data_IF_568150730482
#
_entry.id   IF_568150730482
#
_cell.length_a   1.000
_cell.length_b   1.000
_cell.length_c   1.000
_cell.angle_alpha   90.00
_cell.angle_beta   90.00
_cell.angle_gamma   90.00
#
_symmetry.space_group_name_H-M   'P 1'
#
loop_
_entity.id
_entity.type
_entity.pdbx_description
1 polymer ?
#
# COMPACT_ATOMS: atom_id res chain seq x y z
N UNK A 1 -1.60 -6.45 11.90
CA UNK A 1 -1.40 -6.18 10.59
C UNK A 1 -2.89 -6.58 9.36
N UNK A 2 -2.81 -5.36 8.65
CA UNK A 2 -4.62 -5.65 8.16
C UNK A 2 -4.85 -7.30 7.40
N UNK A 3 -4.07 -7.36 6.82
CA UNK A 3 -3.68 -9.16 5.99
C UNK A 3 -3.19 -10.16 6.92
N UNK A 4 -2.80 -10.17 8.35
CA UNK A 4 -2.32 -11.12 9.23
C UNK A 4 -3.31 -12.53 9.09
N UNK A 5 -4.53 -12.07 8.98
CA UNK A 5 -5.31 -13.91 8.73
C UNK A 5 -5.43 -13.98 7.98
N UNK A 6 -5.35 -13.25 6.76
CA UNK A 6 -6.10 -13.43 5.23
C UNK A 6 -5.27 -14.51 4.61
N UNK A 7 -5.82 -15.49 4.36
CA UNK A 7 -5.19 -16.60 3.78
C UNK A 7 -5.36 -16.40 2.34
N UNK A 8 -5.94 -15.61 1.68
CA UNK A 8 -6.24 -15.10 -0.38
C UNK A 8 -6.93 -13.56 0.06
N UNK A 9 -6.90 -13.54 -1.41
CA UNK A 9 -7.92 -12.63 -1.72
C UNK A 9 -8.93 -12.54 -1.66
N UNK A 10 -10.08 -11.78 -0.54
CA UNK A 10 -11.20 -11.37 -0.64
C UNK A 10 -11.59 -10.26 -0.62
N UNK A 11 -12.45 -10.14 -1.71
CA UNK A 11 -13.31 -9.21 -2.45
C UNK A 11 -13.81 -8.25 -1.41
N UNK A 12 -14.79 -8.84 -0.45
CA UNK A 12 -15.40 -7.94 0.65
C UNK A 12 -14.54 -7.09 1.82
N UNK A 13 -13.29 -7.80 1.89
CA UNK A 13 -12.52 -7.29 2.97
C UNK A 13 -11.38 -6.14 2.46
N UNK A 14 -11.68 -6.16 0.73
CA UNK A 14 -10.48 -5.11 0.66
C UNK A 14 -10.79 -3.96 1.12
N UNK A 15 -12.18 -3.31 1.21
CA UNK A 15 -12.38 -1.93 1.87
C UNK A 15 -11.70 -1.59 2.72
N UNK A 16 -11.68 -2.62 3.97
CA UNK A 16 -11.77 -2.44 5.43
C UNK A 16 -10.37 -2.46 5.34
N UNK A 17 -9.16 -3.42 4.43
CA UNK A 17 -8.08 -3.71 4.77
C UNK A 17 -7.47 -2.90 4.38
N UNK A 18 -7.78 -1.99 3.42
CA UNK A 18 -6.94 -0.58 2.76
C UNK A 18 -7.33 0.12 3.89
N UNK A 19 -8.47 0.79 4.37
CA UNK A 19 -8.99 1.65 5.72
C UNK A 19 -7.90 1.49 6.61
N UNK A 20 -7.51 -0.46 7.29
CA UNK A 20 -6.59 -0.08 8.26
C UNK A 20 -5.02 0.36 7.65
N UNK A 21 -4.73 0.14 7.06
CA UNK A 21 -3.79 0.09 6.08
C UNK A 21 -3.24 1.87 5.89
N UNK A 22 -4.18 2.62 5.31
CA UNK A 22 -4.04 3.92 5.19
C UNK A 22 -3.82 4.33 6.59
N UNK A 23 -4.69 4.56 7.72
CA UNK A 23 -5.10 4.33 9.12
C UNK A 23 -3.87 4.62 9.70
N UNK A 24 -3.16 3.33 9.57
CA UNK A 24 -1.82 3.05 10.20
C UNK A 24 -0.60 3.81 9.81
N UNK A 25 -0.77 3.83 8.53
CA UNK A 25 0.34 4.50 7.84
C UNK A 25 0.33 5.89 8.64
N UNK A 26 -0.82 6.93 8.29
CA UNK A 26 -1.36 7.85 8.36
C UNK A 26 -1.04 8.32 9.80
N UNK A 27 -1.18 7.55 10.49
CA UNK A 27 -0.82 7.53 12.13
C UNK A 27 0.67 7.44 12.54
N UNK A 28 1.34 6.56 12.08
CA UNK A 28 2.28 6.26 12.14
C UNK A 28 3.26 7.67 11.52
N UNK A 29 3.16 8.38 10.53
CA UNK A 29 3.49 9.39 9.64
C UNK A 29 3.75 10.73 10.23
N UNK A 30 2.14 10.56 10.95
CA UNK A 30 2.01 11.84 12.01
C UNK A 30 3.01 11.95 12.88
N UNK A 31 2.93 10.82 13.65
CA UNK A 31 3.63 10.49 15.00
C UNK A 31 4.61 10.58 14.81
N UNK A 32 5.51 10.39 13.89
CA UNK A 32 7.05 10.22 13.19
C UNK A 32 7.22 11.53 12.96
N UNK A 33 6.66 12.87 12.64
CA UNK A 33 6.90 14.34 11.92
C UNK A 33 6.16 14.96 13.30
N UNK A 34 5.57 14.87 14.12
CA UNK A 34 4.86 15.75 14.80
C UNK A 34 5.94 16.65 15.53
N UNK A 35 6.14 18.24 15.62
CA UNK A 35 7.00 18.99 16.59
C UNK A 35 6.79 18.45 17.84
N UNK A 36 8.30 19.04 18.07
CA UNK A 36 8.17 18.52 19.82
C UNK A 36 8.32 19.56 20.48
N UNK A 37 7.56 21.05 20.19
CA UNK A 37 6.99 21.76 20.71
C UNK A 37 4.67 21.75 20.12
N UNK A 38 4.30 21.93 20.93
CA UNK A 38 2.66 21.89 20.49
C UNK A 38 2.28 23.37 20.17
N UNK A 39 3.38 24.46 20.21
CA UNK A 39 3.00 25.60 19.95
C UNK A 39 3.39 26.00 17.71
N UNK A 40 4.36 24.76 17.60
CA UNK A 40 4.74 24.36 16.17
C UNK A 40 3.28 23.86 15.44
N UNK A 41 3.32 24.17 14.31
CA UNK A 41 2.30 23.47 13.56
C UNK A 41 2.77 22.51 12.84
N UNK A 42 2.18 21.36 12.15
CA UNK A 42 2.66 19.98 11.66
C UNK A 42 3.40 19.75 10.48
N UNK A 43 4.74 19.72 9.83
CA UNK A 43 5.96 20.28 9.29
C UNK A 43 4.71 19.60 7.95
N UNK A 44 4.44 18.81 7.91
CA UNK A 44 3.72 18.19 6.40
C UNK A 44 2.52 18.00 6.48
N UNK A 45 1.64 17.63 5.04
CA UNK A 45 0.72 17.09 4.59
C UNK A 45 0.64 16.07 3.91
N UNK A 46 0.16 14.96 4.33
CA UNK A 46 0.13 13.69 3.88
C UNK A 46 -0.46 13.22 3.13
N UNK A 47 -0.37 12.20 1.65
CA UNK A 47 -1.45 11.43 1.13
C UNK A 47 -0.80 9.91 1.09
N UNK A 48 -1.93 9.26 1.22
CA UNK A 48 -1.48 7.58 1.65
C UNK A 48 -2.44 6.91 0.94
N UNK A 49 -1.95 6.30 -0.54
CA UNK A 49 -2.82 5.47 -1.42
C UNK A 49 -2.33 4.07 -0.95
N UNK A 50 -3.32 3.26 -0.91
CA UNK A 50 -3.32 1.45 -1.04
C UNK A 50 -4.25 1.01 -1.87
N UNK A 51 -3.35 0.20 -2.72
CA UNK A 51 -3.72 -0.55 -4.06
C UNK A 51 -3.33 -2.20 -3.62
N UNK A 52 -4.21 -2.98 -3.83
CA UNK A 52 -4.70 -4.29 -3.47
C UNK A 52 -5.27 -4.98 -4.74
N UNK A 53 -4.33 -5.86 -5.26
CA UNK A 53 -4.82 -6.33 -6.65
C UNK A 53 -5.04 -7.44 -6.32
N UNK A 54 -5.93 -8.52 -6.75
CA UNK A 54 -6.17 -10.02 -7.06
C UNK A 54 -4.74 -10.51 -8.12
N UNK A 55 -4.26 -11.02 -8.08
CA UNK A 55 -3.32 -11.60 -8.88
C UNK A 55 -4.14 -13.32 -9.18
N UNK A 56 -4.18 -13.85 -10.64
CA UNK A 56 -5.16 -14.36 -11.51
C UNK A 56 -5.94 -15.87 -10.48
N UNK A 57 -6.76 -15.98 -10.50
CA UNK A 57 -7.18 -17.52 -10.10
C UNK A 57 -6.13 -18.58 -9.53
N UNK A 58 -5.34 -18.59 -8.35
CA UNK A 58 -5.04 -19.59 -7.68
C UNK A 58 -5.82 -20.59 -7.54
N UNK A 59 -6.48 -21.12 -8.77
CA UNK A 59 -7.08 -22.35 -8.35
C UNK A 59 -6.42 -23.38 -7.78
N UNK A 60 -6.55 -23.23 -6.19
CA UNK A 60 -5.75 -24.66 -5.72
C UNK A 60 -6.02 -25.87 -6.16
N UNK A 61 -7.26 -26.56 -7.10
CA UNK A 61 -7.30 -27.76 -7.34
C UNK A 61 -6.71 -27.70 -8.79
N UNK A 62 -6.32 -26.85 -9.26
CA UNK A 62 -5.13 -26.69 -10.78
C UNK A 62 -4.02 -26.86 -9.95
N UNK A 63 -3.48 -26.54 -9.01
CA UNK A 63 -1.87 -27.01 -8.92
C UNK A 63 -1.29 -28.60 -8.05
N UNK A 64 -2.28 -29.30 -8.31
CA UNK A 64 -2.03 -30.95 -8.50
C UNK A 64 -0.98 -31.56 -10.02
N UNK A 65 -0.97 -30.37 -10.59
CA UNK A 65 -0.90 -31.16 -11.77
C UNK A 65 1.20 -29.90 -12.17
N UNK A 66 1.11 -29.75 -11.02
CA UNK A 66 2.48 -29.26 -11.42
C UNK A 66 3.08 -27.83 -12.21
N UNK A 67 1.53 -27.30 -12.80
CA UNK A 67 1.37 -26.31 -13.66
C UNK A 67 1.32 -24.69 -12.66
N UNK A 68 2.03 -24.67 -11.57
CA UNK A 68 1.64 -23.38 -11.02
C UNK A 68 2.41 -22.34 -11.46
N UNK A 69 3.52 -22.49 -12.06
CA UNK A 69 4.18 -21.52 -12.72
C UNK A 69 3.25 -20.22 -13.36
N UNK A 70 1.90 -20.20 -14.22
CA UNK A 70 1.77 -19.72 -15.08
C UNK A 70 0.56 -18.94 -14.33
N UNK A 71 -0.22 -18.90 -12.62
CA UNK A 71 -1.26 -17.83 -12.54
C UNK A 71 -1.07 -16.43 -12.87
N UNK A 72 -1.74 -16.14 -13.61
CA UNK A 72 -1.19 -15.33 -14.47
C UNK A 72 -0.38 -13.72 -14.09
N UNK A 73 0.24 -13.27 -13.24
CA UNK A 73 0.79 -11.78 -12.19
C UNK A 73 0.12 -10.94 -13.66
N UNK A 74 -1.50 -10.37 -13.02
CA UNK A 74 -1.40 -9.15 -14.18
C UNK A 74 -0.80 -8.01 -13.69
N UNK A 75 -0.11 -7.46 -15.37
CA UNK A 75 0.55 -6.22 -15.48
C UNK A 75 0.18 -5.54 -14.79
N UNK A 76 0.46 -4.40 -13.41
CA UNK A 76 0.21 -3.11 -13.35
C UNK A 76 1.21 -2.28 -13.42
N UNK A 77 1.16 -1.31 -14.28
CA UNK A 77 1.91 -0.09 -14.21
C UNK A 77 1.56 0.81 -13.73
N UNK A 78 1.68 1.71 -12.55
CA UNK A 78 1.05 3.14 -11.94
C UNK A 78 2.66 4.07 -11.92
N UNK A 79 2.08 5.56 -12.37
CA UNK A 79 3.19 6.48 -12.18
C UNK A 79 2.46 7.69 -11.94
N UNK A 80 3.06 8.19 -11.42
CA UNK A 80 2.54 9.86 -10.09
C UNK A 80 3.49 10.95 -10.87
N UNK A 81 2.86 11.77 -10.85
CA UNK A 81 3.75 13.00 -11.28
C UNK A 81 2.87 14.34 -10.04
N UNK A 82 3.97 15.07 -10.36
CA UNK A 82 3.31 16.54 -9.55
C UNK A 82 4.20 17.78 -10.04
N UNK A 83 3.08 18.92 -9.12
CA UNK A 83 3.76 20.28 -9.47
C UNK A 83 3.98 20.78 -8.16
N UNK A 84 5.03 20.30 -7.68
CA UNK A 84 5.56 20.50 -6.16
C UNK A 84 7.02 21.15 -6.21
N UNK A 85 7.54 21.62 -4.44
CA UNK A 85 8.75 22.28 -4.48
C UNK A 85 9.82 20.54 -4.42
N UNK A 86 11.08 20.31 -5.60
CA UNK A 86 11.25 19.63 -5.66
C UNK A 86 12.70 19.18 -4.00
N UNK A 87 12.67 20.01 -3.70
CA UNK A 87 13.69 20.31 -2.57
C UNK A 87 13.09 19.43 -0.94
N UNK A 88 11.90 19.37 -1.41
CA UNK A 88 11.30 18.83 0.06
C UNK A 88 9.86 18.61 0.18
N UNK A 89 9.52 18.55 -0.79
CA UNK A 89 8.14 17.29 -1.57
C UNK A 89 8.56 16.26 -2.13
N UNK A 90 7.39 15.21 -1.85
CA UNK A 90 7.92 13.64 -2.75
C UNK A 90 7.21 12.64 -2.45
N UNK A 91 7.66 11.96 -2.90
CA UNK A 91 6.25 10.48 -3.17
C UNK A 91 7.73 9.59 -2.50
N UNK A 92 7.16 8.21 -2.06
CA UNK A 92 7.33 6.88 -1.92
C UNK A 92 6.36 6.12 -2.04
N UNK A 93 7.06 4.95 -2.54
CA UNK A 93 6.05 3.48 -3.43
C UNK A 93 6.81 2.34 -2.57
N UNK A 94 5.75 1.67 -2.25
CA UNK A 94 6.47 0.56 -1.17
C UNK A 94 5.12 -0.43 -2.07
N UNK A 95 5.71 -1.73 -2.44
CA UNK A 95 5.44 -2.85 -2.53
C UNK A 95 5.31 -3.66 -1.40
N UNK A 96 4.43 -4.56 -0.77
CA UNK A 96 4.62 -5.80 0.17
C UNK A 96 5.03 -7.04 -0.17
N UNK A 97 5.85 -7.46 0.03
CA UNK A 97 6.29 -8.75 -0.10
C UNK A 97 5.35 -9.74 0.58
N UNK A 98 5.45 -10.82 -0.20
CA UNK A 98 5.21 -12.20 -0.05
C UNK A 98 3.36 -11.71 0.36
N UNK A 99 3.03 -11.23 -0.33
CA UNK A 99 1.54 -10.60 -0.36
C UNK A 99 1.13 -11.96 -1.89
N UNK A 100 2.05 -11.93 -2.33
CA UNK A 100 1.62 -13.05 -4.24
C UNK A 100 1.46 -14.24 -3.78
N UNK A 101 2.00 -14.64 -2.59
CA UNK A 101 1.99 -15.88 -2.24
C UNK A 101 0.30 -16.38 -2.03
N UNK A 102 -0.18 -15.48 -1.47
CA UNK A 102 -2.01 -15.27 -0.96
C UNK A 102 -2.67 -14.78 -2.24
N UNK A 103 -2.36 -15.20 -3.30
CA UNK A 103 -2.98 -14.32 -4.48
C UNK A 103 -3.14 -12.85 -4.66
N UNK A 104 -2.36 -12.30 -4.08
CA UNK A 104 -2.81 -10.74 -4.32
C UNK A 104 -1.53 -9.91 -4.02
N UNK A 105 -1.46 -8.43 -4.71
CA UNK A 105 -0.43 -7.78 -4.47
C UNK A 105 -1.03 -6.32 -3.43
N UNK A 106 -0.02 -6.03 -3.24
CA UNK A 106 -0.40 -4.70 -2.12
C UNK A 106 0.71 -3.87 -2.47
N UNK A 107 -0.01 -2.56 -3.08
CA UNK A 107 1.30 -1.14 -3.16
C UNK A 107 0.85 -0.37 -2.13
N UNK A 108 1.35 0.08 -1.98
CA UNK A 108 1.57 1.83 -1.09
C UNK A 108 2.19 3.38 -1.38
N UNK A 109 1.49 3.93 -1.60
CA UNK A 109 2.90 5.05 -2.01
C UNK A 109 1.99 6.23 -1.31
N UNK A 110 3.08 6.77 -0.82
CA UNK A 110 2.82 8.22 0.08
C UNK A 110 3.36 8.83 -0.35
N UNK A 111 2.52 10.09 -0.63
CA UNK A 111 3.27 11.73 -0.80
C UNK A 111 2.71 12.58 0.43
N UNK A 112 3.93 13.30 0.13
CA UNK A 112 4.48 14.81 1.51
C UNK A 112 4.19 16.19 1.04
N UNK A 113 3.65 16.96 1.19
CA UNK A 113 4.18 17.97 0.90
C UNK A 113 4.37 18.48 2.59
N UNK A 114 5.56 19.55 2.26
CA UNK A 114 5.48 20.49 3.51
C UNK A 114 4.97 21.68 3.71
N UNK A 115 4.67 21.91 4.88
CA UNK A 115 4.58 23.35 5.46
C UNK A 115 5.30 24.27 5.81
N UNK A 116 5.34 25.16 5.34
CA UNK A 116 5.76 26.83 5.42
C UNK A 116 7.40 26.71 4.76
#
# INVERSE_FOLDING_TARGET
MALKSAEGYEHAKVGEWNSQIINTILKALIAATAPESPATSPPYRFTVNSTIVQQGLIDKSSAADGAVSNAGKRGMHSASGAFWDVNRDGMWTFKYPGAEERGLDVVVSVTWFALG
#
